data_IF_433207656386
#
_entry.id   IF_433207656386
#
_cell.length_a   1.000
_cell.length_b   1.000
_cell.length_c   1.000
_cell.angle_alpha   90.00
_cell.angle_beta   90.00
_cell.angle_gamma   90.00
#
_symmetry.space_group_name_H-M   'P 1'
#
loop_
_entity.id
_entity.type
_entity.pdbx_description
1 polymer ?
#
# COMPACT_ATOMS: atom_id res chain seq x y z
N UNK A 1 -8.43 -0.41 -19.31
CA UNK A 1 -9.27 0.21 -20.52
C UNK A 1 -10.21 -0.25 -20.61
N UNK A 2 -11.02 0.73 -21.02
CA UNK A 2 -12.71 0.58 -21.35
C UNK A 2 -13.07 0.34 -22.34
N UNK A 3 -13.12 -1.27 -23.26
CA UNK A 3 -13.18 -1.65 -24.15
C UNK A 3 -14.60 -0.88 -24.63
N UNK A 4 -14.80 -0.62 -26.21
CA UNK A 4 -16.12 -0.31 -27.06
C UNK A 4 -17.06 -1.39 -26.64
N UNK A 5 -18.37 -1.08 -26.26
CA UNK A 5 -19.31 -2.10 -26.96
C UNK A 5 -20.40 -1.66 -25.68
N UNK A 6 -21.38 -2.26 -25.39
CA UNK A 6 -22.69 -1.79 -24.44
C UNK A 6 -22.50 -2.62 -23.17
N UNK A 7 -22.61 -1.85 -22.24
CA UNK A 7 -22.20 -2.21 -20.86
C UNK A 7 -23.58 -2.75 -20.22
N UNK A 8 -24.42 -3.59 -19.54
CA UNK A 8 -25.16 -3.48 -18.84
C UNK A 8 -24.75 -2.64 -17.37
N UNK A 9 -25.57 -2.08 -16.93
CA UNK A 9 -25.55 -1.40 -15.30
C UNK A 9 -26.46 -1.86 -14.57
N UNK A 10 -27.06 -2.83 -13.58
CA UNK A 10 -27.74 -3.20 -12.81
C UNK A 10 -27.54 -2.63 -11.47
N UNK A 11 -28.97 -2.60 -10.77
CA UNK A 11 -29.38 -2.10 -9.42
C UNK A 11 -29.93 -3.48 -9.12
N UNK A 12 -29.09 -4.29 -8.76
CA UNK A 12 -29.25 -5.49 -7.71
C UNK A 12 -29.57 -5.65 -6.20
N UNK A 13 -30.28 -6.74 -5.60
CA UNK A 13 -30.82 -6.64 -4.17
C UNK A 13 -29.26 -7.91 -3.78
N UNK A 14 -28.99 -8.61 -4.29
CA UNK A 14 -27.99 -9.54 -4.20
C UNK A 14 -27.00 -10.08 -6.21
N UNK A 15 -26.13 -10.67 -5.43
CA UNK A 15 -25.34 -11.14 -7.13
C UNK A 15 -26.22 -11.72 -7.97
N UNK A 16 -27.75 -12.15 -7.64
CA UNK A 16 -28.42 -12.78 -8.18
C UNK A 16 -29.86 -12.60 -8.28
N UNK A 17 -30.75 -11.28 -7.59
CA UNK A 17 -31.65 -11.06 -8.02
C UNK A 17 -31.82 -9.17 -8.48
N UNK A 18 -31.58 -9.40 -10.16
CA UNK A 18 -32.08 -8.40 -10.20
C UNK A 18 -32.87 -7.22 -10.38
N UNK A 19 -32.69 -6.22 -9.51
CA UNK A 19 -34.24 -5.26 -9.64
C UNK A 19 -34.48 -4.61 -10.93
N UNK A 20 -33.31 -3.23 -11.44
CA UNK A 20 -33.56 -2.78 -12.06
C UNK A 20 -32.05 -2.94 -13.12
N UNK A 21 -32.46 -2.49 -14.87
CA UNK A 21 -31.01 -2.36 -15.68
C UNK A 21 -31.01 -1.33 -16.43
N UNK A 22 -30.03 -1.09 -16.83
CA UNK A 22 -30.37 -0.22 -18.00
C UNK A 22 -28.64 -0.29 -18.81
N UNK A 23 -28.92 0.67 -20.29
CA UNK A 23 -27.23 -0.30 -21.26
C UNK A 23 -27.02 0.74 -21.53
N UNK A 24 -25.72 1.32 -21.11
CA UNK A 24 -24.93 2.58 -21.59
C UNK A 24 -23.95 1.77 -22.79
N UNK A 25 -23.93 2.49 -24.06
CA UNK A 25 -23.27 2.31 -25.29
C UNK A 25 -21.93 3.33 -25.04
N UNK A 26 -20.70 2.33 -24.93
CA UNK A 26 -19.34 2.82 -25.16
C UNK A 26 -18.70 2.71 -26.58
N UNK A 27 -19.23 4.28 -27.22
CA UNK A 27 -18.90 3.64 -29.20
C UNK A 27 -17.18 3.63 -29.19
N UNK A 28 -16.04 3.96 -28.56
CA UNK A 28 -14.88 3.88 -28.63
C UNK A 28 -13.95 3.40 -27.88
N UNK A 29 -13.51 2.12 -27.38
CA UNK A 29 -12.29 1.93 -26.99
C UNK A 29 -11.73 3.01 -25.89
N UNK A 30 -11.52 3.34 -24.78
CA UNK A 30 -11.23 4.48 -23.73
C UNK A 30 -9.66 4.18 -23.14
N UNK A 31 -8.13 4.06 -23.80
CA UNK A 31 -7.02 3.67 -23.56
C UNK A 31 -6.44 4.50 -22.41
N UNK A 32 -5.96 4.47 -21.43
CA UNK A 32 -5.37 5.33 -20.17
C UNK A 32 -4.03 4.94 -20.55
N UNK A 33 -3.32 5.44 -21.66
CA UNK A 33 -1.76 5.92 -21.65
C UNK A 33 -1.47 7.09 -22.25
N UNK A 34 -0.14 7.64 -22.43
CA UNK A 34 0.11 8.59 -22.63
C UNK A 34 0.00 10.08 -22.04
N UNK A 35 -0.12 9.81 -20.54
CA UNK A 35 -0.51 11.01 -19.81
C UNK A 35 -1.73 10.75 -19.35
N UNK A 36 -2.69 9.75 -20.10
CA UNK A 36 -3.67 9.83 -19.44
C UNK A 36 -4.18 8.57 -18.38
N UNK A 37 -4.69 8.46 -17.13
CA UNK A 37 -4.77 7.85 -15.66
C UNK A 37 -6.05 7.48 -15.75
N UNK A 38 -6.10 6.40 -14.57
CA UNK A 38 -7.85 6.02 -14.06
C UNK A 38 -7.90 7.05 -13.02
N UNK A 39 -8.67 7.14 -12.55
CA UNK A 39 -9.24 7.87 -11.15
C UNK A 39 -8.51 8.11 -10.35
N UNK A 40 -7.92 6.65 -9.73
CA UNK A 40 -7.30 6.76 -8.67
C UNK A 40 -5.59 6.59 -8.83
N UNK A 41 -5.40 6.53 -10.35
CA UNK A 41 -3.76 6.48 -10.63
C UNK A 41 -3.16 8.15 -10.99
N UNK A 42 -2.26 7.71 -10.33
CA UNK A 42 -1.11 9.30 -10.47
C UNK A 42 -0.35 9.39 -11.88
N UNK A 43 0.13 8.62 -11.97
CA UNK A 43 0.34 7.83 -13.81
C UNK A 43 0.24 6.77 -14.24
N UNK A 44 -0.15 6.90 -15.77
CA UNK A 44 -0.87 5.76 -16.50
C UNK A 44 -0.11 4.40 -16.08
N UNK A 45 -1.36 3.27 -15.48
CA UNK A 45 -0.64 1.93 -15.29
C UNK A 45 0.37 1.51 -16.03
N UNK A 46 0.94 0.41 -16.40
CA UNK A 46 2.00 0.30 -17.10
C UNK A 46 1.88 -2.12 -16.51
N UNK A 47 2.51 -2.64 -17.71
CA UNK A 47 2.30 -4.26 -16.96
C UNK A 47 3.82 -4.28 -15.89
N UNK A 48 3.49 -4.92 -14.72
CA UNK A 48 4.71 -4.95 -13.86
C UNK A 48 4.68 -6.36 -13.71
N UNK A 49 4.13 -7.42 -13.66
CA UNK A 49 3.79 -8.48 -13.37
C UNK A 49 3.77 -9.88 -14.47
N UNK A 50 3.97 -9.93 -15.74
CA UNK A 50 4.49 -10.47 -16.48
C UNK A 50 5.09 -11.75 -15.69
N UNK A 51 6.08 -11.44 -14.96
CA UNK A 51 7.00 -13.04 -14.59
C UNK A 51 6.15 -13.57 -13.66
N UNK A 52 5.10 -13.34 -12.87
CA UNK A 52 4.30 -13.85 -12.18
C UNK A 52 3.11 -14.23 -12.44
N UNK A 53 2.53 -14.78 -13.99
CA UNK A 53 1.88 -15.44 -14.24
C UNK A 53 2.55 -16.91 -14.63
N UNK A 54 3.49 -16.86 -14.36
CA UNK A 54 4.29 -18.46 -14.76
C UNK A 54 3.75 -19.13 -15.85
N UNK A 55 4.23 -20.74 -15.75
CA UNK A 55 3.47 -21.19 -17.10
C UNK A 55 2.20 -22.62 -16.00
N UNK A 56 1.85 -21.28 -16.34
CA UNK A 56 -0.05 -22.00 -15.66
C UNK A 56 -1.21 -21.73 -16.80
N UNK A 57 -1.68 -23.12 -16.74
CA UNK A 57 -3.11 -22.69 -17.56
C UNK A 57 -4.11 -21.82 -16.82
N UNK A 58 -4.73 -20.28 -17.24
CA UNK A 58 -5.06 -19.89 -16.36
C UNK A 58 -6.87 -20.57 -16.82
N UNK A 59 -7.56 -20.36 -15.68
CA UNK A 59 -9.16 -20.62 -16.33
C UNK A 59 -9.92 -19.34 -16.80
N UNK A 60 -10.04 -19.74 -18.19
CA UNK A 60 -11.13 -18.93 -18.80
C UNK A 60 -12.26 -18.45 -18.56
N UNK A 61 -13.28 -17.62 -18.44
CA UNK A 61 -15.30 -17.82 -18.40
C UNK A 61 -15.64 -17.69 -20.10
N UNK A 62 -14.45 -17.81 -20.90
CA UNK A 62 -14.74 -17.91 -22.71
C UNK A 62 -15.51 -19.47 -22.93
N UNK A 63 -16.55 -18.86 -23.34
CA UNK A 63 -17.52 -20.32 -24.02
C UNK A 63 -17.82 -21.39 -21.93
N UNK A 64 -18.30 -20.96 -21.63
CA UNK A 64 -18.77 -21.19 -20.24
C UNK A 64 -17.77 -22.29 -19.45
N UNK A 65 -16.01 -21.41 -19.63
CA UNK A 65 -15.42 -22.42 -18.97
C UNK A 65 -14.96 -23.37 -19.38
N UNK A 66 -14.95 -23.52 -20.77
CA UNK A 66 -14.21 -24.52 -21.91
C UNK A 66 -12.97 -25.30 -21.78
N UNK A 67 -12.02 -24.21 -21.28
CA UNK A 67 -10.89 -25.04 -20.90
C UNK A 67 -11.20 -25.40 -19.52
N UNK A 68 -11.65 -25.38 -18.84
CA UNK A 68 -11.39 -26.11 -17.42
C UNK A 68 -11.10 -27.31 -16.86
N UNK A 69 -11.15 -28.56 -17.89
CA UNK A 69 -10.36 -29.67 -18.00
C UNK A 69 -8.56 -29.20 -18.11
N UNK A 70 -8.55 -28.19 -19.08
CA UNK A 70 -6.98 -28.05 -18.93
C UNK A 70 -6.52 -27.55 -17.95
N UNK A 71 -7.10 -26.56 -17.32
CA UNK A 71 -6.70 -25.26 -16.41
C UNK A 71 -7.11 -25.97 -14.89
N UNK A 72 -7.43 -27.10 -14.64
CA UNK A 72 -7.45 -28.21 -13.23
C UNK A 72 -7.12 -29.19 -13.51
N UNK A 73 -6.01 -29.57 -14.75
CA UNK A 73 -5.37 -30.59 -14.88
C UNK A 73 -3.96 -30.62 -14.17
N UNK A 74 -3.65 -32.00 -13.22
CA UNK A 74 -2.66 -32.16 -12.92
C UNK A 74 -0.70 -31.25 -13.61
N UNK A 75 -0.51 -30.97 -12.37
CA UNK A 75 0.90 -29.59 -13.39
C UNK A 75 1.66 -30.96 -14.37
N UNK A 76 2.49 -30.36 -15.25
CA UNK A 76 3.32 -31.16 -16.20
C UNK A 76 4.57 -31.36 -15.44
N UNK A 77 5.12 -30.56 -14.46
CA UNK A 77 6.29 -30.39 -14.07
C UNK A 77 6.17 -29.54 -12.75
N UNK A 78 6.68 -30.27 -11.51
CA UNK A 78 6.77 -29.52 -10.17
C UNK A 78 7.95 -28.96 -10.02
N UNK A 79 9.00 -28.99 -10.95
CA UNK A 79 9.81 -27.67 -11.51
C UNK A 79 9.51 -26.64 -11.38
N UNK A 80 10.18 -25.38 -11.12
CA UNK A 80 10.37 -23.78 -11.09
C UNK A 80 11.37 -23.87 -12.78
N UNK A 81 10.55 -23.14 -13.42
CA UNK A 81 11.55 -22.81 -14.64
C UNK A 81 12.75 -22.11 -14.56
N UNK A 82 13.49 -22.37 -15.53
CA UNK A 82 14.86 -21.77 -15.53
C UNK A 82 14.86 -20.04 -15.21
N UNK A 83 13.83 -19.35 -15.68
CA UNK A 83 13.69 -17.83 -16.06
C UNK A 83 13.61 -17.55 -14.21
N UNK A 84 12.43 -18.34 -14.16
CA UNK A 84 11.70 -17.94 -13.26
C UNK A 84 13.07 -18.03 -11.70
N UNK A 85 13.42 -19.36 -11.63
CA UNK A 85 14.63 -19.80 -10.84
C UNK A 85 15.60 -18.57 -10.79
N UNK A 86 16.19 -17.92 -11.91
CA UNK A 86 17.04 -17.06 -11.57
C UNK A 86 16.40 -15.67 -10.80
N UNK A 87 15.27 -14.80 -10.86
CA UNK A 87 14.57 -14.09 -10.31
C UNK A 87 14.29 -14.77 -8.56
N UNK A 88 14.21 -16.16 -8.31
CA UNK A 88 13.67 -16.85 -6.92
C UNK A 88 14.57 -16.54 -5.85
N UNK A 89 16.39 -15.89 -5.93
CA UNK A 89 16.86 -15.97 -4.97
C UNK A 89 17.01 -13.85 -4.67
N UNK A 90 16.47 -14.05 -3.80
CA UNK A 90 16.23 -12.39 -3.24
C UNK A 90 17.18 -11.48 -4.00
N UNK A 91 16.60 -10.52 -3.67
CA UNK A 91 16.98 -9.45 -4.71
C UNK A 91 18.53 -9.24 -4.57
N UNK A 92 19.60 -9.55 -5.18
CA UNK A 92 20.87 -9.42 -5.40
C UNK A 92 21.37 -8.03 -4.89
N UNK A 93 21.48 -7.77 -3.78
CA UNK A 93 22.77 -6.26 -3.63
C UNK A 93 23.13 -5.82 -4.58
N UNK A 94 22.57 -4.80 -5.32
CA UNK A 94 23.23 -4.14 -6.80
C UNK A 94 24.35 -3.25 -5.86
N UNK A 95 25.29 -3.41 -5.92
CA UNK A 95 26.43 -2.46 -5.36
C UNK A 95 26.43 -0.63 -5.59
N UNK A 96 26.20 -0.08 -4.68
CA UNK A 96 26.13 1.52 -5.49
C UNK A 96 26.96 1.32 -6.40
N UNK A 97 26.68 2.38 -7.68
CA UNK A 97 27.16 2.73 -8.64
C UNK A 97 28.62 3.45 -7.90
N UNK A 98 30.11 3.00 -8.46
CA UNK A 98 31.21 3.30 -7.87
C UNK A 98 31.11 4.92 -8.06
N UNK A 99 30.91 5.63 -8.94
CA UNK A 99 30.61 7.21 -8.83
C UNK A 99 29.42 7.40 -8.10
N UNK A 100 28.70 6.69 -7.24
CA UNK A 100 27.77 7.43 -6.27
C UNK A 100 28.43 8.57 -4.58
N UNK A 101 27.77 9.15 -4.79
CA UNK A 101 27.78 10.19 -4.19
C UNK A 101 27.59 10.27 -2.60
N UNK A 102 27.95 9.68 -1.50
CA UNK A 102 27.49 9.54 -0.10
C UNK A 102 26.87 10.91 0.40
N UNK A 103 25.40 10.40 0.64
CA UNK A 103 24.67 12.02 1.05
C UNK A 103 25.41 12.35 2.41
N UNK A 104 24.44 13.64 2.38
CA UNK A 104 25.45 14.76 3.85
C UNK A 104 24.45 14.06 4.74
N UNK A 105 25.40 13.54 5.72
CA UNK A 105 25.08 12.90 7.42
C UNK A 105 25.08 13.53 8.30
N UNK A 106 24.54 13.95 9.76
CA UNK A 106 24.78 14.47 10.74
C UNK A 106 25.27 15.89 10.98
N UNK A 107 24.58 16.46 9.54
CA UNK A 107 24.36 17.65 9.96
C UNK A 107 24.13 18.72 10.74
N UNK A 108 24.54 19.77 11.46
CA UNK A 108 23.75 20.38 12.21
C UNK A 108 22.78 21.70 11.83
N UNK A 109 21.83 21.61 11.31
CA UNK A 109 21.02 22.36 10.72
C UNK A 109 19.66 23.16 11.41
N UNK A 110 19.86 22.66 12.61
CA UNK A 110 18.99 23.25 13.75
C UNK A 110 17.32 22.91 13.34
N UNK A 111 17.07 22.15 12.85
CA UNK A 111 15.94 21.44 12.39
C UNK A 111 15.60 20.72 12.84
N UNK A 112 13.86 20.46 14.01
CA UNK A 112 13.14 19.66 14.42
C UNK A 112 12.08 18.88 14.12
N UNK A 113 11.76 17.72 13.74
CA UNK A 113 10.90 17.27 12.87
C UNK A 113 9.28 17.61 12.88
N UNK A 114 9.21 18.49 14.10
CA UNK A 114 7.62 18.91 14.46
C UNK A 114 7.81 20.39 12.99
N UNK A 115 8.89 20.55 13.36
CA UNK A 115 8.92 22.03 12.25
C UNK A 115 8.21 21.63 10.52
N UNK A 116 8.25 20.50 10.38
CA UNK A 116 7.71 19.98 9.22
C UNK A 116 6.51 20.00 8.74
N UNK A 117 5.35 19.75 10.14
CA UNK A 117 4.37 19.51 10.44
C UNK A 117 3.66 20.42 9.29
N UNK A 118 2.42 19.79 8.91
CA UNK A 118 1.76 20.59 7.60
C UNK A 118 2.86 21.41 6.29
N UNK A 119 3.91 20.76 6.03
CA UNK A 119 4.75 21.10 4.89
C UNK A 119 4.64 20.33 3.97
N UNK A 120 4.61 20.62 2.78
CA UNK A 120 4.46 19.86 1.83
C UNK A 120 5.77 18.75 1.31
N UNK A 121 5.43 17.68 0.81
CA UNK A 121 6.17 16.53 0.52
C UNK A 121 7.67 17.30 0.12
N UNK A 122 7.86 18.08 -0.54
CA UNK A 122 8.56 18.08 -1.38
C UNK A 122 9.34 20.24 -0.91
N UNK A 123 9.24 20.55 0.13
CA UNK A 123 9.44 21.82 1.03
C UNK A 123 10.67 21.11 1.12
N UNK A 124 11.49 22.09 0.57
CA UNK A 124 13.12 22.16 0.98
C UNK A 124 14.04 21.87 2.54
N UNK A 125 13.06 22.34 3.66
CA UNK A 125 13.31 21.91 4.74
C UNK A 125 13.64 20.22 5.17
N UNK A 126 13.16 19.16 4.39
CA UNK A 126 12.83 18.50 4.43
C UNK A 126 14.44 17.74 4.53
N UNK A 127 15.13 18.48 2.91
CA UNK A 127 16.51 18.14 3.32
C UNK A 127 17.13 18.50 3.77
N UNK A 128 16.99 19.49 4.38
CA UNK A 128 17.88 20.08 5.93
C UNK A 128 17.72 19.15 6.81
N UNK A 129 16.32 18.67 7.47
CA UNK A 129 16.50 17.67 8.27
C UNK A 129 17.18 16.64 8.09
N UNK A 130 16.75 15.85 6.85
CA UNK A 130 17.04 14.78 6.51
C UNK A 130 19.23 14.20 6.44
N UNK A 131 19.43 15.67 5.97
CA UNK A 131 21.01 16.14 6.29
C UNK A 131 21.74 15.64 7.69
N UNK A 132 20.61 15.77 8.78
CA UNK A 132 21.32 15.96 10.28
C UNK A 132 20.67 14.20 10.55
N UNK A 133 20.25 13.34 10.26
CA UNK A 133 20.39 12.30 10.27
C UNK A 133 21.24 11.26 10.03
N UNK A 134 22.04 10.85 11.33
CA UNK A 134 22.95 10.40 10.57
C UNK A 134 23.10 8.45 10.43
N UNK A 135 23.93 7.70 10.04
CA UNK A 135 23.78 6.65 9.67
C UNK A 135 23.80 5.74 10.35
N UNK A 136 23.75 6.08 11.85
CA UNK A 136 23.34 4.87 12.83
C UNK A 136 21.99 5.02 13.07
N UNK A 137 21.37 6.28 12.98
CA UNK A 137 19.98 6.58 13.38
C UNK A 137 18.88 5.81 11.70
N UNK A 138 19.62 5.90 10.28
CA UNK A 138 19.50 5.17 9.67
C UNK A 138 19.09 3.79 9.54
N UNK A 139 20.08 3.51 10.27
CA UNK A 139 20.00 1.82 10.41
C UNK A 139 18.92 1.31 11.47
N UNK A 140 19.42 2.23 12.61
CA UNK A 140 17.88 1.90 13.70
C UNK A 140 16.57 1.63 13.29
N UNK A 141 16.42 2.58 12.16
CA UNK A 141 15.00 3.01 11.77
C UNK A 141 14.46 1.77 10.55
N UNK A 142 15.54 1.55 10.03
CA UNK A 142 15.02 0.51 9.18
C UNK A 142 15.54 -1.13 9.71
N UNK A 143 16.31 -1.66 10.52
CA UNK A 143 16.68 -2.52 11.14
C UNK A 143 15.95 -2.90 12.35
N UNK A 144 15.10 -1.87 13.26
CA UNK A 144 14.54 -2.42 14.44
C UNK A 144 13.05 -1.88 14.67
N UNK A 145 12.40 -1.84 13.35
CA UNK A 145 11.14 -1.14 13.06
C UNK A 145 9.87 -2.06 13.61
N UNK A 146 10.32 -3.44 14.07
CA UNK A 146 9.22 -4.11 14.73
C UNK A 146 8.07 -3.75 15.82
N UNK A 147 7.93 -3.23 16.14
CA UNK A 147 6.15 -3.07 17.03
C UNK A 147 6.74 -1.67 17.11
N UNK A 148 7.30 -1.05 16.90
CA UNK A 148 7.94 0.81 17.23
C UNK A 148 8.39 1.36 15.89
N UNK A 149 8.60 2.54 15.97
CA UNK A 149 9.39 3.30 15.30
C UNK A 149 10.76 3.85 15.86
N UNK A 150 11.66 4.09 15.69
CA UNK A 150 12.88 4.41 17.03
C UNK A 150 13.21 5.84 16.86
N UNK A 151 12.95 6.03 17.96
CA UNK A 151 13.41 7.63 18.87
C UNK A 151 14.46 8.19 17.88
N UNK A 152 14.71 9.20 17.17
CA UNK A 152 15.92 10.45 16.56
C UNK A 152 16.11 11.39 17.66
N UNK A 153 17.12 11.20 18.01
CA UNK A 153 17.33 12.83 19.09
C UNK A 153 17.07 13.82 18.22
N UNK A 154 18.47 13.85 17.03
CA UNK A 154 19.06 14.90 16.08
C UNK A 154 18.23 15.98 15.78
N UNK A 155 16.70 14.89 15.73
CA UNK A 155 16.29 15.95 14.43
C UNK A 155 14.74 15.92 15.90
N UNK A 156 14.55 15.71 17.52
CA UNK A 156 13.58 15.85 18.05
C UNK A 156 12.51 14.86 17.77
N UNK A 157 12.61 13.67 17.16
CA UNK A 157 11.44 12.35 16.46
C UNK A 157 11.40 11.77 17.92
N UNK A 158 10.20 11.68 18.42
CA UNK A 158 9.83 10.90 19.85
C UNK A 158 9.61 9.20 19.02
N UNK A 159 10.04 8.25 19.69
CA UNK A 159 9.47 6.68 19.84
C UNK A 159 8.10 6.86 19.67
N UNK A 160 7.76 6.19 18.83
CA UNK A 160 6.69 5.40 18.69
C UNK A 160 6.00 4.09 18.66
N UNK A 161 5.23 3.91 18.62
CA UNK A 161 4.18 2.06 19.32
C UNK A 161 3.78 2.00 18.24
N UNK A 162 4.29 0.79 17.52
CA UNK A 162 3.31 0.18 16.72
C UNK A 162 2.49 -1.03 17.07
N UNK A 163 1.10 -1.92 17.10
CA UNK A 163 0.53 -2.85 17.78
C UNK A 163 -0.01 -3.23 17.11
N UNK A 164 -0.56 -4.69 17.01
CA UNK A 164 -1.44 -5.54 16.92
C UNK A 164 -2.78 -4.75 17.43
N UNK A 165 -3.99 -5.21 16.73
CA UNK A 165 -4.50 -5.59 15.14
C UNK A 165 -5.98 -5.64 14.78
N UNK A 166 -6.33 -6.15 13.74
CA UNK A 166 -7.88 -5.38 13.33
C UNK A 166 -8.86 -5.52 13.77
N UNK A 167 -8.84 -6.03 14.93
CA UNK A 167 -10.26 -6.35 16.00
C UNK A 167 -9.86 -5.60 17.56
N UNK A 168 -8.71 -5.17 17.49
CA UNK A 168 -8.12 -4.35 19.03
C UNK A 168 -7.29 -4.16 18.80
N UNK A 169 -6.75 -3.24 19.51
CA UNK A 169 -4.94 -2.95 19.84
C UNK A 169 -4.78 -4.04 20.81
N UNK A 170 -3.59 -4.31 20.99
CA UNK A 170 -2.86 -5.56 21.17
C UNK A 170 -1.33 -5.53 21.34
N UNK A 171 -1.00 -4.47 22.66
CA UNK A 171 0.56 -4.73 22.48
C UNK A 171 1.29 -6.12 23.51
N UNK A 172 1.98 -6.82 22.65
CA UNK A 172 2.64 -7.87 22.68
C UNK A 172 3.58 -8.08 23.76
N UNK A 173 4.27 -6.83 24.06
CA UNK A 173 5.24 -7.07 24.65
C UNK A 173 4.94 -6.46 26.47
N UNK A 174 3.90 -5.42 26.22
CA UNK A 174 3.10 -4.97 27.66
C UNK A 174 2.09 -5.92 28.06
N UNK A 175 1.54 -6.45 27.36
CA UNK A 175 -0.11 -7.58 27.65
C UNK A 175 -1.18 -6.23 27.79
N UNK A 176 -0.58 -5.16 27.59
CA UNK A 176 -2.30 -4.15 27.42
C UNK A 176 -2.76 -4.00 26.27
N UNK A 177 -4.29 -4.20 26.31
CA UNK A 177 -4.88 -4.50 25.06
C UNK A 177 -5.99 -3.72 25.60
N UNK A 178 -6.85 -3.34 23.87
CA UNK A 178 -8.02 -2.11 23.97
C UNK A 178 -9.48 -3.26 24.39
N UNK A 179 -10.61 -2.64 24.25
CA UNK A 179 -11.96 -3.70 24.29
C UNK A 179 -11.62 -4.19 22.24
N UNK A 180 -12.32 -5.41 22.45
CA UNK A 180 -12.31 -6.15 20.87
C UNK A 180 -13.66 -5.38 20.50
N UNK A 181 -13.68 -5.64 18.72
CA UNK A 181 -14.29 -5.44 17.81
C UNK A 181 -15.02 -6.41 17.31
N UNK A 182 -15.70 -6.40 16.29
CA UNK A 182 -16.53 -7.28 15.33
C UNK A 182 -14.87 -7.82 14.57
N UNK A 183 -14.84 -8.83 13.95
CA UNK A 183 -14.27 -9.18 12.97
C UNK A 183 -14.40 -8.46 11.85
N UNK A 184 -13.40 -8.22 10.80
CA UNK A 184 -13.40 -7.75 9.91
C UNK A 184 -14.47 -8.01 8.35
N UNK A 185 -14.94 -8.97 8.64
CA UNK A 185 -15.82 -10.13 7.74
C UNK A 185 -17.34 -9.37 8.31
N UNK A 186 -17.58 -9.37 9.60
CA UNK A 186 -18.53 -8.56 10.52
C UNK A 186 -18.90 -7.47 9.77
N UNK A 187 -17.70 -6.50 10.23
CA UNK A 187 -17.80 -5.65 9.57
C UNK A 187 -18.12 -4.94 7.87
N UNK A 188 -17.48 -6.17 7.17
CA UNK A 188 -18.01 -5.71 5.62
C UNK A 188 -19.29 -6.51 5.15
N UNK A 189 -20.05 -7.02 6.34
CA UNK A 189 -21.36 -7.41 5.73
C UNK A 189 -22.73 -6.67 6.11
N UNK A 190 -21.63 -5.14 6.78
CA UNK A 190 -23.00 -4.12 6.88
C UNK A 190 -22.95 -3.73 6.08
N UNK A 191 -22.03 -3.66 4.72
CA UNK A 191 -22.03 -2.80 3.58
C UNK A 191 -22.14 -1.25 3.84
N UNK A 192 -21.35 -1.11 5.29
CA UNK A 192 -21.41 0.88 5.89
C UNK A 192 -20.08 1.53 6.14
N UNK A 193 -20.08 2.46 5.20
CA UNK A 193 -18.86 2.90 5.20
C UNK A 193 -18.38 3.71 6.67
N UNK A 194 -19.38 3.94 6.72
CA UNK A 194 -19.78 5.10 7.93
C UNK A 194 -19.36 4.39 9.13
N UNK A 195 -19.77 3.26 9.43
CA UNK A 195 -20.00 2.66 10.53
C UNK A 195 -18.63 1.89 10.66
N UNK A 196 -17.67 2.25 9.32
CA UNK A 196 -16.22 1.65 9.41
C UNK A 196 -15.37 2.31 8.99
N UNK A 197 -16.01 4.02 9.28
CA UNK A 197 -15.03 5.19 9.41
C UNK A 197 -15.15 5.54 10.51
N UNK A 198 -16.28 5.02 11.56
CA UNK A 198 -16.29 5.13 13.09
C UNK A 198 -15.77 4.16 13.88
N UNK A 199 -15.57 3.04 13.04
CA UNK A 199 -14.65 1.85 13.72
C UNK A 199 -13.37 2.43 14.03
N UNK A 200 -13.04 3.60 12.55
CA UNK A 200 -11.73 3.72 12.79
C UNK A 200 -11.35 4.91 13.55
N UNK A 201 -12.30 5.18 13.77
CA UNK A 201 -12.12 6.84 15.25
C UNK A 201 -12.03 6.44 16.18
N UNK A 202 -12.80 4.96 16.67
CA UNK A 202 -12.93 4.92 17.58
C UNK A 202 -11.21 4.14 17.82
N UNK A 203 -10.90 3.42 17.21
CA UNK A 203 -9.36 2.64 17.44
C UNK A 203 -8.61 3.95 17.68
N UNK A 204 -8.81 5.27 16.40
CA UNK A 204 -8.01 6.26 17.17
C UNK A 204 -8.37 6.82 17.83
N UNK A 205 -8.87 6.73 19.22
CA UNK A 205 -9.29 7.35 20.66
C UNK A 205 -9.03 6.47 21.47
N UNK A 206 -8.61 4.73 21.46
CA UNK A 206 -8.28 3.92 22.03
C UNK A 206 -6.73 4.18 21.82
N UNK A 207 -6.06 4.14 20.60
CA UNK A 207 -4.67 4.32 20.46
C UNK A 207 -4.21 5.32 21.18
N UNK A 208 -4.66 6.44 21.40
CA UNK A 208 -4.41 7.84 22.10
C UNK A 208 -4.35 7.30 23.64
N UNK A 209 -5.19 6.95 24.30
CA UNK A 209 -4.79 6.38 25.68
C UNK A 209 -4.17 5.34 25.89
N UNK A 210 -3.83 4.52 24.60
CA UNK A 210 -3.17 3.60 24.61
C UNK A 210 -1.30 4.32 24.67
N UNK A 211 -1.41 5.25 24.12
CA UNK A 211 0.21 5.78 23.73
C UNK A 211 0.76 5.01 22.21
N UNK A 212 -0.25 4.54 21.40
CA UNK A 212 0.07 3.97 19.84
C UNK A 212 0.25 4.83 19.04
N UNK A 213 0.77 4.65 18.06
CA UNK A 213 1.01 5.43 16.84
C UNK A 213 0.29 4.70 15.81
N UNK A 214 0.79 3.77 15.25
CA UNK A 214 0.55 2.47 14.48
C UNK A 214 -0.34 1.90 14.88
N UNK A 215 -1.04 1.44 13.76
CA UNK A 215 -1.96 -0.10 13.97
C UNK A 215 -2.02 -0.82 12.80
N UNK A 216 -1.23 -1.94 13.12
CA UNK A 216 -0.62 -3.08 12.29
C UNK A 216 -2.41 -3.65 11.71
N UNK A 217 -3.23 -3.12 11.07
CA UNK A 217 -4.36 -3.27 10.39
C UNK A 217 -5.02 -1.97 9.27
N UNK A 218 -5.30 -1.98 8.94
CA UNK A 218 -6.86 -3.42 8.62
C UNK A 218 -6.38 -4.14 7.86
N UNK A 219 -6.17 -5.61 7.88
CA UNK A 219 -5.71 -6.34 7.03
C UNK A 219 -6.83 -7.00 5.99
N UNK A 220 -6.22 -6.53 4.69
CA UNK A 220 -7.29 -6.65 3.03
C UNK A 220 -6.93 -7.57 1.95
N UNK A 221 -6.32 -8.82 2.77
CA UNK A 221 -5.90 -9.65 1.32
C UNK A 221 -7.67 -10.33 0.88
N UNK A 222 -7.80 -10.74 -0.08
CA UNK A 222 -8.93 -11.26 -1.11
C UNK A 222 -9.12 -12.25 -0.60
N UNK A 223 -10.78 -13.04 0.15
CA UNK A 223 -10.79 -14.18 0.23
C UNK A 223 -11.12 -15.37 -0.85
N UNK A 224 -9.80 -15.48 -1.63
CA UNK A 224 -8.93 -16.28 -2.79
C UNK A 224 -10.29 -17.85 -2.39
N UNK A 225 -10.36 -18.20 -0.87
CA UNK A 225 -10.84 -19.93 -1.06
C UNK A 225 -11.62 -19.66 0.12
N UNK A 226 -12.34 -20.43 0.78
CA UNK A 226 -13.57 -19.89 1.67
C UNK A 226 -12.63 -20.77 3.00
N UNK A 227 -11.79 -21.48 2.80
CA UNK A 227 -10.59 -21.79 4.13
C UNK A 227 -9.64 -20.91 4.10
N UNK A 228 -9.25 -20.21 3.87
CA UNK A 228 -8.00 -19.36 4.74
C UNK A 228 -8.35 -18.91 5.85
N UNK A 229 -7.21 -19.57 6.17
CA UNK A 229 -6.72 -19.48 7.59
C UNK A 229 -7.15 -18.15 8.17
N UNK A 230 -6.65 -16.97 7.84
CA UNK A 230 -7.37 -15.64 8.10
C UNK A 230 -8.19 -14.72 7.28
N UNK A 231 -9.06 -15.30 6.61
CA UNK A 231 -10.28 -14.72 5.65
C UNK A 231 -10.90 -13.94 7.13
N UNK A 232 -10.66 -14.50 8.56
CA UNK A 232 -11.53 -13.53 9.38
C UNK A 232 -11.37 -12.39 9.77
N UNK A 233 -10.05 -11.90 9.42
CA UNK A 233 -9.60 -10.59 9.70
C UNK A 233 -9.49 -9.83 8.31
N UNK A 234 -10.01 -10.39 7.77
CA UNK A 234 -9.77 -9.75 5.80
C UNK A 234 -11.38 -9.77 5.57
N UNK A 235 -11.52 -8.38 5.06
CA UNK A 235 -13.38 -7.81 4.43
C UNK A 235 -13.78 -8.71 3.46
N UNK A 236 -13.52 -8.92 2.25
CA UNK A 236 -14.73 -9.61 1.41
C UNK A 236 -13.30 -10.28 0.31
N UNK A 237 -14.17 -11.48 -0.40
CA UNK A 237 -13.63 -11.81 -1.84
C UNK A 237 -13.76 -10.44 -3.16
N UNK A 238 -14.75 -9.87 -2.88
CA UNK A 238 -14.76 -8.53 -3.88
C UNK A 238 -13.43 -7.55 -3.40
N UNK A 239 -13.05 -6.80 -4.27
CA UNK A 239 -11.65 -5.71 -4.15
C UNK A 239 -12.33 -4.75 -3.93
N UNK A 240 -13.64 -4.49 -4.24
CA UNK A 240 -14.22 -3.13 -4.17
C UNK A 240 -14.85 -2.59 -3.03
N UNK A 241 -15.74 -4.02 -2.43
CA UNK A 241 -15.87 -3.80 -0.98
C UNK A 241 -15.01 -3.76 0.09
N UNK A 242 -14.04 -4.96 0.14
CA UNK A 242 -12.71 -4.50 0.96
C UNK A 242 -12.27 -3.48 0.87
N UNK A 243 -11.77 -3.16 -0.55
CA UNK A 243 -11.04 -1.21 -0.72
C UNK A 243 -12.22 -0.12 0.45
N UNK A 244 -12.68 -0.23 0.08
CA UNK A 244 -14.31 0.76 0.35
C UNK A 244 -14.35 1.14 2.01
N UNK A 245 -14.56 0.01 2.84
CA UNK A 245 -14.75 -0.74 4.00
C UNK A 245 -13.11 -0.29 4.89
N UNK A 246 -12.36 -1.25 4.17
CA UNK A 246 -11.09 -1.04 4.91
C UNK A 246 -10.32 0.98 4.60
N UNK A 247 -10.31 1.80 3.49
CA UNK A 247 -10.07 3.07 3.52
C UNK A 247 -11.12 3.73 4.38
N UNK A 248 -11.74 3.53 4.70
CA UNK A 248 -13.20 4.19 5.46
C UNK A 248 -12.55 4.32 7.05
N UNK A 249 -11.91 3.04 7.65
CA UNK A 249 -11.18 2.46 9.14
C UNK A 249 -10.14 3.40 8.76
N UNK A 250 -9.12 3.27 7.76
CA UNK A 250 -8.03 3.81 7.92
C UNK A 250 -8.42 5.67 7.98
N UNK A 251 -8.93 6.05 6.96
CA UNK A 251 -9.22 7.49 7.17
C UNK A 251 -9.83 7.67 8.58
N UNK A 252 -10.71 7.11 9.53
CA UNK A 252 -10.88 7.11 10.49
C UNK A 252 -10.25 7.41 11.64
N UNK A 253 -8.82 6.28 11.24
CA UNK A 253 -8.03 6.13 12.49
C UNK A 253 -6.86 7.24 12.29
N UNK A 254 -6.83 7.64 10.70
CA UNK A 254 -5.82 9.00 10.64
C UNK A 254 -6.52 10.31 11.07
N UNK A 255 -7.74 10.19 11.31
CA UNK A 255 -8.71 11.57 11.57
C UNK A 255 -8.15 11.55 13.16
N UNK A 256 -7.26 10.80 14.21
CA UNK A 256 -7.16 10.83 15.55
C UNK A 256 -5.63 10.70 15.32
N UNK A 257 -5.40 10.89 14.18
CA UNK A 257 -3.61 11.16 14.65
C UNK A 257 -2.76 9.38 14.22
N UNK A 258 -3.35 8.17 13.77
CA UNK A 258 -3.43 7.17 13.74
C UNK A 258 -2.69 7.04 12.42
N UNK A 259 -1.95 6.07 12.11
CA UNK A 259 -1.58 5.53 10.78
C UNK A 259 -1.48 3.62 11.02
N UNK A 260 -2.88 3.95 10.05
CA UNK A 260 -2.69 2.61 9.52
C UNK A 260 -1.74 1.53 8.44
N UNK A 261 -1.61 0.52 9.04
CA UNK A 261 -0.57 -0.58 7.58
C UNK A 261 -1.91 -1.27 6.85
N UNK A 262 -2.07 -0.81 5.99
CA UNK A 262 -2.50 -1.72 5.06
C UNK A 262 -2.07 -2.95 5.39
N UNK A 263 -2.35 -4.29 5.03
CA UNK A 263 -1.68 -5.44 5.02
C UNK A 263 -2.33 -6.75 4.50
N UNK A 264 -1.99 -7.67 4.25
CA UNK A 264 -0.40 -7.67 3.64
C UNK A 264 -0.05 -7.70 2.26
N UNK A 265 0.80 -6.72 2.49
CA UNK A 265 0.83 -6.08 0.52
C UNK A 265 1.59 -7.30 -0.28
N UNK A 266 1.30 -8.27 -1.12
CA UNK A 266 0.06 -8.02 -1.72
C UNK A 266 -0.49 -9.92 -1.67
N UNK A 267 -1.52 -10.72 -1.69
CA UNK A 267 -1.49 -11.98 -2.55
C UNK A 267 -1.49 -12.73 -1.09
N UNK A 268 -1.71 -12.40 -0.06
CA UNK A 268 -1.24 -13.25 0.85
C UNK A 268 -2.31 -14.05 1.27
N UNK A 269 -2.95 -14.94 0.50
CA UNK A 269 -4.35 -15.40 0.51
C UNK A 269 -4.21 -17.00 1.17
N UNK A 270 -3.45 -17.11 1.40
CA UNK A 270 -3.77 -19.13 1.82
C UNK A 270 -1.61 -18.92 3.05
N UNK A 271 -2.79 -19.31 4.30
CA UNK A 271 -1.67 -19.74 5.61
C UNK A 271 -0.52 -20.77 5.18
N UNK A 272 -1.04 -21.93 4.92
CA UNK A 272 0.01 -23.27 4.47
C UNK A 272 0.91 -22.23 3.91
N UNK A 273 1.92 -22.71 4.32
CA UNK A 273 3.59 -22.37 3.89
C UNK A 273 4.08 -21.12 3.68
N UNK A 274 3.09 -19.79 3.72
CA UNK A 274 3.25 -18.61 3.76
C UNK A 274 4.91 -18.29 4.12
N UNK A 275 5.47 -18.39 5.06
CA UNK A 275 6.75 -18.15 5.66
C UNK A 275 7.71 -19.22 4.80
N UNK A 276 7.36 -20.15 4.22
CA UNK A 276 7.92 -21.29 3.16
C UNK A 276 8.18 -20.87 2.00
N UNK A 277 8.44 -19.90 1.29
CA UNK A 277 8.54 -19.58 0.00
C UNK A 277 7.17 -19.73 -0.28
N UNK A 278 6.34 -20.08 -0.11
CA UNK A 278 4.92 -19.85 -0.68
C UNK A 278 4.97 -18.98 -2.12
N UNK A 279 4.98 -19.21 -3.23
CA UNK A 279 4.42 -18.61 -4.67
C UNK A 279 3.29 -18.37 -5.12
N UNK A 280 2.99 -17.38 -5.14
CA UNK A 280 1.28 -17.38 -5.40
C UNK A 280 1.55 -16.59 -6.80
N UNK A 281 1.20 -17.18 -7.66
CA UNK A 281 1.44 -17.43 -9.55
C UNK A 281 -0.20 -16.89 -9.90
N UNK A 282 0.12 -15.68 -10.27
CA UNK A 282 -1.04 -14.79 -10.79
C UNK A 282 -0.78 -14.18 -12.30
N UNK A 283 -2.03 -13.62 -13.11
CA UNK A 283 -1.67 -12.61 -14.21
C UNK A 283 -1.59 -11.54 -13.65
N UNK A 284 -1.14 -10.32 -14.77
CA UNK A 284 -1.34 -8.72 -14.51
C UNK A 284 -2.87 -8.40 -14.18
N UNK A 285 -3.85 -8.69 -14.72
CA UNK A 285 -5.16 -8.23 -14.70
C UNK A 285 -6.10 -8.41 -13.21
N UNK A 286 -5.63 -9.72 -13.09
CA UNK A 286 -6.31 -10.51 -11.54
C UNK A 286 -5.89 -9.34 -10.50
N UNK A 287 -4.24 -9.68 -10.32
CA UNK A 287 -3.51 -9.16 -9.62
C UNK A 287 -3.75 -7.70 -9.49
N UNK A 288 -3.95 -6.74 -10.86
CA UNK A 288 -4.71 -5.32 -10.59
C UNK A 288 -5.63 -4.88 -10.05
N UNK A 289 -7.12 -5.89 -10.43
CA UNK A 289 -8.40 -5.65 -10.55
C UNK A 289 -9.01 -6.37 -9.32
N UNK A 290 -8.21 -7.32 -8.61
CA UNK A 290 -9.04 -8.35 -7.63
C UNK A 290 -7.85 -7.93 -6.60
N UNK A 291 -6.29 -8.18 -6.27
CA UNK A 291 -5.95 -8.73 -5.34
C UNK A 291 -5.43 -6.95 -4.77
N UNK A 292 -4.79 -6.05 -5.73
CA UNK A 292 -4.31 -4.68 -5.35
C UNK A 292 -5.44 -3.84 -5.12
N UNK A 293 -6.78 -4.58 -5.62
CA UNK A 293 -7.79 -2.80 -5.52
C UNK A 293 -8.10 -2.61 -4.16
N UNK A 294 -8.27 -3.35 -2.97
CA UNK A 294 -8.27 -2.94 -2.04
C UNK A 294 -7.12 -1.89 -1.19
N UNK A 295 -5.88 -1.97 -1.32
CA UNK A 295 -4.80 -1.63 -1.25
C UNK A 295 -4.75 -0.05 -2.30
N UNK A 296 -5.03 0.02 -3.67
CA UNK A 296 -5.07 0.90 -4.21
C UNK A 296 -6.08 1.65 -3.72
N UNK A 297 -7.36 1.38 -2.83
CA UNK A 297 -8.36 2.36 -2.40
C UNK A 297 -8.31 2.90 -0.95
N UNK A 298 -7.17 1.69 -0.40
CA UNK A 298 -6.74 2.52 0.93
C UNK A 298 -5.45 3.70 1.07
N UNK A 299 -4.51 3.21 0.04
CA UNK A 299 -3.70 4.20 -0.18
C UNK A 299 -4.67 5.46 -0.65
N UNK A 300 -5.27 5.53 -1.80
CA UNK A 300 -5.64 6.69 -2.37
C UNK A 300 -6.52 7.56 -1.51
N UNK A 301 -7.48 7.23 -1.40
CA UNK A 301 -8.99 7.20 -0.47
C UNK A 301 -8.98 7.74 0.75
N UNK A 302 -8.32 6.61 1.20
CA UNK A 302 -8.19 6.26 2.53
C UNK A 302 -7.08 7.03 3.21
N UNK A 303 -6.60 7.61 2.29
CA UNK A 303 -5.04 8.19 2.39
C UNK A 303 -3.61 7.63 3.53
N UNK A 304 -4.03 5.95 3.41
CA UNK A 304 -3.32 5.39 4.15
C UNK A 304 -1.49 5.98 3.90
N UNK A 305 -0.41 5.92 5.19
CA UNK A 305 0.74 6.40 5.12
C UNK A 305 1.65 5.16 5.83
N UNK A 306 1.30 3.97 5.81
CA UNK A 306 1.76 2.71 6.32
C UNK A 306 1.59 1.97 5.36
N UNK A 307 2.62 0.58 4.97
CA UNK A 307 2.21 -0.74 4.24
C UNK A 307 2.60 -1.71 4.92
N UNK A 308 2.40 -2.35 5.45
CA UNK A 308 3.26 -4.23 5.80
C UNK A 308 3.08 -4.94 4.64
N UNK A 309 4.06 -5.07 4.04
CA UNK A 309 4.70 -6.27 3.11
C UNK A 309 4.05 -7.72 3.54
N UNK A 310 3.74 -8.62 2.53
CA UNK A 310 3.20 -9.79 2.55
C UNK A 310 4.94 -10.79 2.82
N UNK A 311 4.46 -12.45 3.47
CA UNK A 311 5.60 -12.79 3.97
C UNK A 311 5.73 -13.55 2.11
N UNK A 312 5.04 -14.22 1.49
CA UNK A 312 4.86 -14.62 -0.03
C UNK A 312 5.76 -14.45 -0.73
N UNK A 313 6.00 -14.87 -1.72
CA UNK A 313 6.11 -14.64 -2.99
C UNK A 313 5.34 -14.33 -4.32
N UNK A 314 4.76 -13.41 -4.82
CA UNK A 314 4.29 -13.02 -5.95
C UNK A 314 4.98 -13.21 -7.53
N UNK A 315 5.00 -14.61 -8.02
CA UNK A 315 5.74 -15.30 -8.92
C UNK A 315 7.12 -15.75 -8.34
N UNK A 316 7.71 -15.34 -8.93
CA UNK A 316 9.45 -15.85 -8.26
C UNK A 316 9.83 -14.86 -7.62
N UNK A 317 9.06 -13.34 -7.23
CA UNK A 317 9.60 -12.17 -6.15
C UNK A 317 9.21 -12.16 -4.56
N UNK A 318 9.83 -12.16 -4.08
CA UNK A 318 9.32 -12.31 -2.91
C UNK A 318 8.88 -10.77 -2.52
N UNK A 319 7.68 -10.48 -1.81
CA UNK A 319 6.69 -9.53 -2.14
C UNK A 319 7.47 -8.19 -1.68
N UNK A 320 8.13 -8.20 0.02
CA UNK A 320 9.23 -7.00 0.55
C UNK A 320 10.30 -6.50 -0.49
N UNK A 321 10.51 -7.31 -1.29
CA UNK A 321 11.76 -7.01 -2.31
C UNK A 321 11.18 -6.43 -3.31
N UNK A 322 9.71 -6.86 -3.38
CA UNK A 322 9.52 -6.45 -5.21
C UNK A 322 9.33 -5.32 -5.64
N UNK A 323 10.32 -4.70 -6.36
CA UNK A 323 10.29 -3.21 -6.71
C UNK A 323 9.02 -2.90 -7.87
N UNK A 324 8.47 -3.66 -8.64
CA UNK A 324 7.89 -3.35 -9.35
C UNK A 324 6.09 -3.29 -8.47
N UNK A 325 6.34 -4.17 -7.65
CA UNK A 325 5.11 -3.55 -6.37
C UNK A 325 5.18 -2.72 -5.30
N UNK A 326 6.38 -2.55 -4.99
CA UNK A 326 6.50 -1.29 -4.11
C UNK A 326 7.11 0.23 -4.56
N UNK A 327 7.78 -0.15 -5.97
CA UNK A 327 8.02 1.24 -6.21
C UNK A 327 7.58 1.61 -7.77
N UNK A 328 7.00 1.05 -8.49
CA UNK A 328 6.59 0.96 -9.66
C UNK A 328 4.87 1.21 -9.70
N UNK A 329 4.44 0.30 -8.99
CA UNK A 329 2.85 0.66 -8.45
C UNK A 329 2.30 1.60 -7.80
N UNK A 330 2.87 0.70 -6.33
CA UNK A 330 2.72 2.10 -5.02
C UNK A 330 3.36 3.34 -5.31
N UNK A 331 4.46 3.27 -5.98
CA UNK A 331 4.68 4.73 -5.46
C UNK A 331 4.42 5.69 -6.28
N UNK A 332 4.90 4.73 -7.73
CA UNK A 332 4.73 5.60 -9.27
C UNK A 332 3.45 5.52 -9.25
N UNK A 333 2.72 4.61 -9.78
CA UNK A 333 1.59 4.54 -10.27
C UNK A 333 0.62 5.20 -9.14
N UNK A 334 0.22 4.85 -8.25
CA UNK A 334 -0.50 5.28 -6.86
C UNK A 334 -0.29 6.16 -6.30
N UNK A 335 1.08 7.15 -6.34
CA UNK A 335 1.58 8.01 -5.98
C UNK A 335 1.39 8.05 -4.54
N UNK A 336 1.62 6.69 -3.91
CA UNK A 336 1.93 6.69 -2.51
C UNK A 336 2.91 7.32 -1.57
N UNK A 337 2.72 8.02 -0.54
CA UNK A 337 3.89 8.56 -0.10
C UNK A 337 3.84 8.23 1.69
N UNK A 338 4.38 7.51 2.00
CA UNK A 338 4.88 6.66 3.30
C UNK A 338 5.58 5.71 3.24
N UNK A 339 6.17 4.92 4.38
CA UNK A 339 6.50 3.62 4.28
C UNK A 339 5.99 2.49 4.00
N UNK A 340 7.13 1.57 4.19
CA UNK A 340 6.55 -0.16 3.80
C UNK A 340 7.88 -0.73 4.81
N UNK A 341 6.91 -1.93 5.79
CA UNK A 341 7.95 -2.39 6.33
C UNK A 341 7.77 -4.19 6.02
N UNK A 342 8.74 -4.75 6.81
CA UNK A 342 8.20 -6.43 6.47
C UNK A 342 6.82 -6.48 7.24
N UNK A 343 6.45 -7.89 7.16
CA UNK A 343 6.21 -8.76 7.95
C UNK A 343 6.75 -9.22 8.95
N UNK A 344 6.13 -9.62 10.47
CA UNK A 344 6.89 -10.53 11.30
C UNK A 344 7.84 -12.09 11.35
N UNK A 345 8.63 -11.45 11.96
CA UNK A 345 10.00 -12.56 11.65
C UNK A 345 9.33 -13.84 12.12
N UNK A 346 9.54 -15.17 11.74
CA UNK A 346 9.05 -16.52 12.28
C UNK A 346 9.77 -17.54 12.36
N UNK A 347 11.36 -17.28 11.71
CA UNK A 347 12.20 -17.79 11.44
C UNK A 347 12.62 -18.33 9.62
N UNK A 348 13.70 -18.86 9.64
CA UNK A 348 13.70 -19.16 8.22
C UNK A 348 14.86 -18.13 7.26
N UNK A 349 15.30 -19.36 5.88
CA UNK A 349 16.24 -18.09 4.95
C UNK A 349 16.10 -16.66 4.25
N UNK A 350 15.25 -16.51 5.10
CA UNK A 350 14.70 -14.65 4.84
C UNK A 350 15.86 -13.62 5.55
N UNK A 351 17.31 -14.46 6.12
CA UNK A 351 18.18 -13.61 6.80
C UNK A 351 18.83 -12.45 5.74
N UNK A 352 18.83 -12.34 4.35
CA UNK A 352 19.55 -11.30 3.72
C UNK A 352 18.39 -9.91 3.44
N UNK A 353 17.68 -10.25 3.89
CA UNK A 353 16.35 -8.71 3.71
C UNK A 353 15.77 -8.36 4.93
N UNK A 354 16.46 -8.50 5.46
CA UNK A 354 16.12 -7.19 6.77
C UNK A 354 15.83 -5.80 6.54
N UNK A 355 15.85 -5.76 5.63
CA UNK A 355 15.11 -4.48 4.73
C UNK A 355 13.79 -4.00 4.92
N UNK A 356 13.51 -4.22 5.39
CA UNK A 356 12.48 -2.88 5.86
C UNK A 356 12.44 -1.84 4.51
N UNK A 357 11.39 -1.97 3.95
CA UNK A 357 11.87 -1.41 2.62
C UNK A 357 11.25 0.44 3.37
N UNK A 358 11.98 1.04 4.40
CA UNK A 358 11.90 2.17 4.81
C UNK A 358 12.22 3.39 4.14
N UNK A 359 11.42 3.43 2.65
CA UNK A 359 11.18 4.45 2.03
C UNK A 359 10.58 5.51 3.68
N UNK A 360 11.49 6.11 4.41
CA UNK A 360 10.98 6.80 5.60
C UNK A 360 9.82 7.94 5.62
N UNK A 361 8.70 7.49 6.58
CA UNK A 361 7.41 8.70 6.26
C UNK A 361 7.20 9.07 5.01
N UNK A 362 5.75 10.18 5.24
CA UNK A 362 5.83 11.26 4.02
C UNK A 362 6.31 12.24 3.72
N UNK A 363 7.67 11.57 3.85
CA UNK A 363 8.58 12.73 4.50
C UNK A 363 9.94 12.48 4.37
N UNK A 364 10.78 11.36 4.52
CA UNK A 364 11.95 11.34 4.86
C UNK A 364 12.60 10.45 3.74
N UNK A 365 11.90 10.18 2.46
CA UNK A 365 12.79 9.98 1.39
C UNK A 365 12.57 10.34 -0.11
N UNK A 366 13.57 11.24 -0.11
CA UNK A 366 13.36 11.29 -2.17
C UNK A 366 14.87 10.84 -2.39
N UNK A 367 14.34 10.74 -3.77
CA UNK A 367 15.65 10.36 -4.64
C UNK A 367 16.38 11.51 -5.23
N UNK A 368 17.52 11.68 -5.06
CA UNK A 368 18.22 12.79 -5.48
C UNK A 368 18.16 12.46 -6.92
N UNK A 369 17.23 13.43 -7.99
CA UNK A 369 17.31 13.50 -9.63
C UNK A 369 18.88 14.33 -9.77
N UNK A 370 19.85 13.60 -10.50
CA UNK A 370 20.86 14.10 -10.84
C UNK A 370 20.60 16.00 -11.26
N UNK A 371 21.36 17.09 -10.69
CA UNK A 371 21.32 18.03 -11.17
C UNK A 371 21.53 18.67 -12.36
N UNK A 372 20.82 18.51 -13.30
CA UNK A 372 20.97 18.87 -14.87
C UNK A 372 20.34 20.44 -15.21
N UNK A 373 20.99 21.48 -14.94
CA UNK A 373 20.20 22.51 -15.06
C UNK A 373 19.73 23.00 -16.31
N UNK A 374 18.51 23.26 -16.63
CA UNK A 374 18.09 23.76 -17.92
C UNK A 374 17.53 25.38 -17.73
N UNK A 375 18.36 26.23 -18.41
CA UNK A 375 18.69 27.33 -18.56
C UNK A 375 17.11 28.16 -18.70
N UNK A 376 16.72 29.43 -18.06
CA UNK A 376 15.71 30.46 -18.32
C UNK A 376 15.24 30.83 -19.60
N UNK A 377 14.40 30.49 -19.96
CA UNK A 377 14.21 31.21 -21.15
C UNK A 377 13.30 32.49 -20.65
N UNK A 378 13.33 33.84 -20.86
CA UNK A 378 11.73 35.04 -20.64
C UNK A 378 11.21 35.10 -20.91
N UNK A 379 10.07 35.32 -19.95
CA UNK A 379 8.99 36.36 -20.59
C UNK A 379 8.38 37.30 -19.29
N UNK A 380 8.31 38.85 -19.64
CA UNK A 380 7.99 40.11 -18.92
C UNK A 380 6.48 39.86 -18.33
N UNK A 381 6.67 41.00 -17.54
CA UNK A 381 5.45 40.63 -16.16
C UNK A 381 4.50 41.67 -16.56
N UNK A 382 3.46 41.99 -16.15
CA UNK A 382 2.43 42.68 -16.03
C UNK A 382 1.71 42.79 -14.73
N UNK A 383 1.88 44.06 -14.34
CA UNK A 383 1.62 44.60 -12.81
C UNK A 383 0.30 44.50 -12.35
N UNK A 384 0.09 44.20 -11.12
CA UNK A 384 -0.24 45.40 -9.86
C UNK A 384 -2.06 45.63 -10.02
N UNK A 385 -2.52 45.03 -9.08
CA UNK A 385 -3.18 46.07 -7.92
C UNK A 385 -4.20 44.77 -7.19
N UNK A 386 -4.23 45.70 -5.31
CA UNK A 386 -5.14 45.34 -4.65
C UNK A 386 -4.68 46.31 -3.28
N UNK A 387 -5.65 46.47 -2.18
CA UNK A 387 -6.91 46.11 -2.33
C UNK A 387 -7.63 47.50 -1.18
N UNK A 388 -8.95 47.28 -0.67
CA UNK A 388 -9.57 45.92 0.55
C UNK A 388 -11.34 46.67 0.50
N UNK A 389 -11.96 46.39 1.76
CA UNK A 389 -12.41 45.18 2.59
C UNK A 389 -13.70 44.99 2.83
N UNK A 390 -14.21 43.69 3.17
CA UNK A 390 -15.16 43.61 3.89
C UNK A 390 -15.51 42.08 4.72
N UNK A 391 -15.27 42.05 6.11
CA UNK A 391 -15.94 40.67 6.04
C UNK A 391 -17.43 40.46 6.11
N UNK A 392 -17.63 38.75 6.41
CA UNK A 392 -18.36 38.02 7.39
C UNK A 392 -18.32 36.59 7.55
N UNK A 393 -18.50 36.10 8.99
CA UNK A 393 -18.75 34.87 9.21
C UNK A 393 -20.35 34.66 9.11
N UNK A 394 -20.86 33.56 8.30
CA UNK A 394 -21.45 32.61 8.92
C UNK A 394 -22.09 31.61 8.50
N UNK A 395 -21.84 30.17 10.06
CA UNK A 395 -22.19 28.86 9.60
C UNK A 395 -24.15 28.99 9.30
N UNK A 396 -24.65 27.97 8.55
CA UNK A 396 -24.95 26.86 9.39
C UNK A 396 -24.10 25.79 9.04
#
# INVERSE_FOLDING_TARGET
>A
MLESGKYGISINKDSHEKIESHDVTVDKTITYKGGKTRVLDKESASNQFDTSAGDVTYLSRKDGFANFKAATAKPASNKMPEESRKLFVGAKYKAPDEKATMPTTGAKNGVSLYQLYGKKYDDPLWNKLLDQISVDDMNNLIAMAGYNNAEISSIKKPRQNDVDGPAALNNNFTSEGSIGFPASTTVANTFNEELASEYGKIIGEMAQEMRVTGWYAPAMNTHRSAFGGRNFEYFSEDGQLAGTIAAAQIAGAKSKGVYGFMKHFALNDQETNRMNMLCTWSNEQAIREIYLKPFQLSAVKGGATAVMSSFNYIGPRWSASNSNLLNKVLRGEWGFRGFVETDYFGGGNMTATKLSAVVMTPCLARPRHPTTSPTPTTRPPSRTCAPPPTTSCIRP
#
